data_IF_713989179751
#
_entry.id   IF_713989179751
#
_cell.length_a   1.000
_cell.length_b   1.000
_cell.length_c   1.000
_cell.angle_alpha   90.00
_cell.angle_beta   90.00
_cell.angle_gamma   90.00
#
_symmetry.space_group_name_H-M   'P 1'
#
loop_
_entity.id
_entity.type
_entity.pdbx_description
1 polymer ?
2 non-polymer ?
3 water ?
#
# COMPACT_ATOMS: atom_id res chain seq x y z
N UNK A 1 -2.58 -8.91 16.83
CA UNK A 1 -2.94 -7.53 16.47
C UNK A 1 -3.30 -7.38 15.00
N UNK A 2 -4.25 -6.49 14.71
CA UNK A 2 -4.69 -6.24 13.35
C UNK A 2 -4.48 -4.78 12.99
N UNK A 3 -3.77 -4.53 11.90
CA UNK A 3 -3.44 -3.18 11.46
C UNK A 3 -4.04 -2.93 10.08
N UNK A 4 -4.75 -1.82 9.95
CA UNK A 4 -5.25 -1.34 8.66
C UNK A 4 -4.55 -0.02 8.36
N UNK A 5 -3.84 0.03 7.24
CA UNK A 5 -3.03 1.19 6.87
C UNK A 5 -3.63 1.82 5.63
N UNK A 6 -4.14 3.04 5.77
CA UNK A 6 -4.67 3.81 4.65
C UNK A 6 -3.53 4.58 4.00
N UNK A 7 -3.29 4.33 2.72
CA UNK A 7 -2.25 5.01 1.96
C UNK A 7 -2.82 5.46 0.63
N UNK A 8 -2.25 6.54 0.09
CA UNK A 8 -2.58 6.95 -1.26
C UNK A 8 -2.09 5.91 -2.26
N UNK A 9 -2.92 5.62 -3.26
CA UNK A 9 -2.53 4.65 -4.27
C UNK A 9 -1.32 5.15 -5.06
N UNK A 10 -0.64 4.21 -5.71
CA UNK A 10 0.49 4.57 -6.55
C UNK A 10 1.75 3.78 -6.26
N UNK A 11 1.81 3.15 -5.09
CA UNK A 11 2.98 2.35 -4.74
C UNK A 11 2.99 1.04 -5.52
N UNK A 12 4.19 0.51 -5.72
CA UNK A 12 4.33 -0.78 -6.38
C UNK A 12 4.02 -1.91 -5.41
N UNK A 13 3.85 -3.11 -5.97
CA UNK A 13 3.64 -4.28 -5.13
C UNK A 13 4.84 -4.55 -4.24
N UNK A 14 6.03 -4.27 -4.69
CA UNK A 14 7.27 -4.46 -3.90
C UNK A 14 7.25 -3.48 -2.73
N UNK A 15 6.87 -2.22 -2.89
CA UNK A 15 6.84 -1.27 -1.78
C UNK A 15 5.76 -1.64 -0.77
N UNK A 16 4.57 -2.01 -1.25
CA UNK A 16 3.50 -2.42 -0.34
C UNK A 16 3.82 -3.74 0.34
N UNK A 17 4.64 -4.58 -0.29
CA UNK A 17 5.12 -5.78 0.39
C UNK A 17 6.11 -5.42 1.50
N UNK A 18 7.01 -4.47 1.22
CA UNK A 18 7.91 -3.98 2.26
C UNK A 18 7.14 -3.35 3.41
N UNK A 19 6.05 -2.65 3.09
CA UNK A 19 5.27 -1.98 4.14
C UNK A 19 4.64 -3.00 5.09
N UNK A 20 4.17 -4.12 4.55
CA UNK A 20 3.51 -5.12 5.39
C UNK A 20 4.52 -5.78 6.33
N UNK A 21 5.72 -6.09 5.82
CA UNK A 21 6.70 -6.79 6.64
C UNK A 21 7.30 -5.88 7.71
N UNK A 22 7.63 -4.64 7.34
CA UNK A 22 8.26 -3.74 8.30
C UNK A 22 7.29 -3.34 9.41
N UNK A 23 6.01 -3.17 9.08
CA UNK A 23 5.03 -2.83 10.10
C UNK A 23 4.76 -4.02 11.01
N UNK A 24 4.64 -5.22 10.44
CA UNK A 24 4.40 -6.41 11.25
C UNK A 24 5.55 -6.64 12.22
N UNK A 25 6.79 -6.46 11.76
CA UNK A 25 7.93 -6.61 12.65
C UNK A 25 7.95 -5.53 13.72
N UNK A 26 7.47 -4.33 13.39
CA UNK A 26 7.41 -3.26 14.38
C UNK A 26 6.35 -3.54 15.44
N UNK A 27 5.20 -4.07 15.02
CA UNK A 27 4.14 -4.40 15.98
C UNK A 27 4.58 -5.54 16.88
N UNK A 28 5.19 -6.58 16.29
CA UNK A 28 5.65 -7.72 17.08
C UNK A 28 6.73 -7.30 18.07
N UNK A 29 7.56 -6.33 17.70
CA UNK A 29 8.62 -5.87 18.59
C UNK A 29 8.06 -5.12 19.78
N UNK A 30 7.17 -4.15 19.53
CA UNK A 30 6.73 -3.25 20.59
C UNK A 30 5.84 -3.96 21.60
N UNK A 31 5.09 -4.97 21.18
CA UNK A 31 4.14 -5.65 22.05
C UNK A 31 4.62 -7.02 22.51
N UNK A 32 5.81 -7.46 22.07
CA UNK A 32 6.32 -8.80 22.38
C UNK A 32 5.30 -9.87 21.98
N UNK A 33 4.68 -9.68 20.82
CA UNK A 33 3.67 -10.60 20.34
C UNK A 33 4.23 -11.48 19.23
N UNK A 34 3.68 -12.68 19.09
CA UNK A 34 4.08 -13.59 18.02
C UNK A 34 3.87 -12.97 16.65
N UNK A 35 4.91 -12.95 15.82
CA UNK A 35 4.83 -12.35 14.50
C UNK A 35 3.69 -12.94 13.68
N UNK A 36 3.53 -14.26 13.77
CA UNK A 36 2.48 -14.95 13.03
C UNK A 36 1.08 -14.53 13.47
N UNK A 37 0.95 -13.89 14.63
CA UNK A 37 -0.34 -13.41 15.11
C UNK A 37 -0.66 -12.01 14.64
N UNK A 38 0.23 -11.37 13.88
CA UNK A 38 0.05 -10.00 13.42
C UNK A 38 -0.44 -10.03 11.98
N UNK A 39 -1.53 -9.32 11.71
CA UNK A 39 -2.09 -9.19 10.38
C UNK A 39 -2.16 -7.71 9.99
N UNK A 40 -1.83 -7.42 8.74
CA UNK A 40 -1.77 -6.06 8.23
C UNK A 40 -2.68 -5.95 7.01
N UNK A 41 -3.50 -4.91 6.98
CA UNK A 41 -4.40 -4.63 5.87
C UNK A 41 -3.96 -3.32 5.22
N UNK A 42 -3.77 -3.35 3.91
CA UNK A 42 -3.43 -2.16 3.13
C UNK A 42 -4.69 -1.71 2.40
N UNK A 43 -5.13 -0.48 2.68
CA UNK A 43 -6.29 0.10 2.03
C UNK A 43 -5.82 1.30 1.22
N UNK A 44 -5.84 1.17 -0.10
CA UNK A 44 -5.38 2.24 -0.98
C UNK A 44 -6.46 3.31 -1.11
N UNK A 45 -6.02 4.56 -1.19
CA UNK A 45 -6.91 5.70 -1.36
C UNK A 45 -6.58 6.40 -2.67
N UNK A 46 -7.59 6.61 -3.50
CA UNK A 46 -7.40 7.41 -4.70
C UNK A 46 -7.13 8.86 -4.31
N UNK A 47 -6.47 9.59 -5.21
CA UNK A 47 -6.21 11.00 -4.97
C UNK A 47 -7.50 11.80 -4.81
N UNK A 48 -8.61 11.30 -5.36
CA UNK A 48 -9.90 11.94 -5.22
C UNK A 48 -10.68 11.56 -3.98
N UNK A 49 -10.12 10.72 -3.11
CA UNK A 49 -10.83 10.26 -1.92
C UNK A 49 -10.17 10.69 -0.61
N UNK A 50 -9.01 11.34 -0.66
CA UNK A 50 -8.29 11.75 0.54
C UNK A 50 -8.20 13.27 0.56
N UNK A 51 -8.54 13.86 1.70
CA UNK A 51 -8.50 15.30 1.84
C UNK A 51 -7.82 15.72 3.13
N UNK A 52 -7.13 16.85 3.06
CA UNK A 52 -6.48 17.46 4.21
C UNK A 52 -6.92 18.92 4.25
N UNK A 53 -7.70 19.28 5.26
CA UNK A 53 -8.25 20.62 5.33
C UNK A 53 -9.35 20.87 4.32
N UNK A 54 -10.16 19.86 4.04
CA UNK A 54 -11.21 19.99 3.04
C UNK A 54 -10.71 20.07 1.62
N UNK A 55 -9.41 19.95 1.40
CA UNK A 55 -8.82 20.02 0.07
C UNK A 55 -8.13 18.71 -0.25
N UNK A 56 -8.25 18.28 -1.51
CA UNK A 56 -7.78 16.96 -1.92
C UNK A 56 -6.26 16.93 -1.94
N UNK A 57 -5.67 16.17 -1.03
CA UNK A 57 -4.22 16.01 -0.98
C UNK A 57 -3.82 14.61 -1.43
N UNK B 1 0.17 8.76 5.52
CA UNK B 1 -0.58 7.52 5.77
C UNK B 1 -1.26 7.50 7.13
N UNK B 2 -2.35 6.74 7.24
CA UNK B 2 -3.10 6.64 8.49
C UNK B 2 -3.27 5.17 8.86
N UNK B 3 -2.69 4.77 9.98
CA UNK B 3 -2.70 3.39 10.43
C UNK B 3 -3.52 3.26 11.70
N UNK B 4 -4.46 2.31 11.70
CA UNK B 4 -5.22 1.95 12.89
C UNK B 4 -4.87 0.52 13.26
N UNK B 5 -4.38 0.32 14.48
CA UNK B 5 -3.96 -0.98 14.97
C UNK B 5 -4.93 -1.44 16.05
N UNK B 6 -5.55 -2.59 15.84
CA UNK B 6 -6.42 -3.20 16.83
C UNK B 6 -5.61 -4.17 17.68
N UNK B 7 -5.44 -3.85 18.96
CA UNK B 7 -4.66 -4.67 19.88
C UNK B 7 -5.52 -5.03 21.08
N UNK B 8 -5.16 -6.13 21.73
CA UNK B 8 -5.85 -6.54 22.95
C UNK B 8 -5.46 -5.62 24.10
N UNK B 9 -6.42 -5.36 24.98
CA UNK B 9 -6.14 -4.56 26.17
C UNK B 9 -5.18 -5.30 27.09
N UNK B 10 -4.51 -4.53 27.95
CA UNK B 10 -3.56 -5.07 28.91
C UNK B 10 -2.16 -4.52 28.77
N UNK B 11 -1.82 -3.93 27.62
CA UNK B 11 -0.51 -3.33 27.45
C UNK B 11 -0.39 -2.05 28.28
N UNK B 12 0.84 -1.70 28.61
CA UNK B 12 1.12 -0.49 29.36
C UNK B 12 1.23 0.71 28.43
N UNK B 13 1.32 1.90 29.02
CA UNK B 13 1.47 3.11 28.23
C UNK B 13 2.77 3.12 27.45
N UNK B 14 3.82 2.50 28.01
CA UNK B 14 5.12 2.54 27.36
C UNK B 14 5.15 1.66 26.11
N UNK B 15 4.57 0.45 26.20
CA UNK B 15 4.54 -0.44 25.04
C UNK B 15 3.73 0.16 23.90
N UNK B 16 2.63 0.84 24.23
CA UNK B 16 1.82 1.48 23.20
C UNK B 16 2.50 2.72 22.64
N UNK B 17 3.28 3.42 23.47
CA UNK B 17 4.05 4.56 22.97
C UNK B 17 5.15 4.09 22.02
N UNK B 18 5.80 2.98 22.35
CA UNK B 18 6.78 2.38 21.44
C UNK B 18 6.09 1.89 20.17
N UNK B 19 4.88 1.34 20.30
CA UNK B 19 4.16 0.84 19.13
C UNK B 19 3.91 1.94 18.11
N UNK B 20 3.48 3.12 18.58
CA UNK B 20 3.15 4.21 17.67
C UNK B 20 4.39 4.67 16.91
N UNK B 21 5.52 4.80 17.61
CA UNK B 21 6.72 5.33 16.98
C UNK B 21 7.33 4.32 16.01
N UNK B 22 7.48 3.07 16.45
CA UNK B 22 8.13 2.07 15.61
C UNK B 22 7.31 1.77 14.36
N UNK B 23 5.98 1.77 14.48
CA UNK B 23 5.13 1.54 13.32
C UNK B 23 5.19 2.75 12.38
N UNK B 24 5.14 3.96 12.93
CA UNK B 24 5.24 5.16 12.10
C UNK B 24 6.58 5.21 11.38
N UNK B 25 7.65 4.76 12.04
CA UNK B 25 8.95 4.71 11.39
C UNK B 25 8.97 3.66 10.29
N UNK B 26 8.36 2.50 10.54
CA UNK B 26 8.31 1.46 9.52
C UNK B 26 7.48 1.89 8.32
N UNK B 27 6.42 2.66 8.55
CA UNK B 27 5.62 3.17 7.43
C UNK B 27 6.41 4.23 6.67
N UNK B 28 7.12 5.11 7.39
CA UNK B 28 7.90 6.15 6.73
C UNK B 28 9.06 5.56 5.94
N UNK B 29 9.71 4.52 6.48
CA UNK B 29 10.81 3.88 5.77
C UNK B 29 10.32 3.16 4.52
N UNK B 30 9.29 2.33 4.67
CA UNK B 30 8.85 1.47 3.57
C UNK B 30 8.26 2.27 2.42
N UNK B 31 7.66 3.43 2.71
CA UNK B 31 7.01 4.24 1.69
C UNK B 31 7.80 5.47 1.30
N UNK B 32 8.98 5.69 1.91
CA UNK B 32 9.79 6.88 1.65
C UNK B 32 9.00 8.16 1.86
N UNK B 33 8.02 8.11 2.76
CA UNK B 33 7.17 9.25 3.04
C UNK B 33 7.64 9.95 4.31
N UNK B 34 7.37 11.25 4.40
CA UNK B 34 7.74 12.02 5.59
C UNK B 34 7.13 11.46 6.86
N UNK B 35 7.96 11.27 7.89
CA UNK B 35 7.51 10.73 9.16
C UNK B 35 6.40 11.58 9.77
N UNK B 36 6.49 12.90 9.55
CA UNK B 36 5.51 13.82 10.10
C UNK B 36 4.12 13.65 9.49
N UNK B 37 4.02 13.02 8.31
CA UNK B 37 2.73 12.78 7.68
C UNK B 37 2.07 11.49 8.14
N UNK B 38 2.75 10.69 8.95
CA UNK B 38 2.23 9.40 9.39
C UNK B 38 1.45 9.60 10.68
N UNK B 39 0.22 9.08 10.71
CA UNK B 39 -0.62 9.09 11.90
C UNK B 39 -1.00 7.66 12.26
N UNK B 40 -1.01 7.36 13.56
CA UNK B 40 -1.27 6.01 14.06
C UNK B 40 -2.38 6.08 15.09
N UNK B 41 -3.37 5.20 14.97
CA UNK B 41 -4.49 5.11 15.89
C UNK B 41 -4.46 3.75 16.56
N UNK B 42 -4.44 3.74 17.88
CA UNK B 42 -4.44 2.50 18.66
C UNK B 42 -5.84 2.27 19.20
N UNK B 43 -6.42 1.12 18.87
CA UNK B 43 -7.76 0.76 19.30
C UNK B 43 -7.68 -0.49 20.17
N UNK B 44 -8.03 -0.35 21.45
CA UNK B 44 -7.99 -1.46 22.39
C UNK B 44 -9.31 -2.22 22.36
N UNK B 45 -9.21 -3.55 22.45
CA UNK B 45 -10.36 -4.43 22.46
C UNK B 45 -10.38 -5.23 23.75
N UNK B 46 -11.52 -5.25 24.43
CA UNK B 46 -11.68 -6.10 25.60
C UNK B 46 -11.68 -7.57 25.18
N UNK B 47 -11.35 -8.43 26.15
CA UNK B 47 -11.25 -9.86 25.85
C UNK B 47 -12.57 -10.42 25.35
N UNK B 48 -13.69 -9.92 25.87
CA UNK B 48 -15.00 -10.31 25.40
C UNK B 48 -15.44 -9.70 24.09
N UNK B 49 -14.59 -8.92 23.43
CA UNK B 49 -14.95 -8.24 22.19
C UNK B 49 -14.08 -8.65 21.01
N UNK B 50 -13.32 -9.74 21.14
CA UNK B 50 -12.46 -10.23 20.07
C UNK B 50 -12.54 -11.74 20.03
N UNK B 51 -12.80 -12.30 18.85
CA UNK B 51 -12.96 -13.73 18.71
C UNK B 51 -12.04 -14.30 17.65
N UNK B 52 -11.63 -15.55 17.88
CA UNK B 52 -10.84 -16.32 16.93
C UNK B 52 -11.49 -17.68 16.77
N UNK B 53 -11.92 -18.00 15.55
CA UNK B 53 -12.60 -19.26 15.31
C UNK B 53 -13.95 -19.37 16.00
N UNK B 54 -14.63 -18.25 16.20
CA UNK B 54 -15.90 -18.25 16.89
C UNK B 54 -15.82 -18.32 18.39
N UNK B 55 -14.62 -18.28 18.97
CA UNK B 55 -14.44 -18.35 20.41
C UNK B 55 -13.61 -17.16 20.88
N UNK B 56 -13.76 -16.84 22.16
CA UNK B 56 -13.02 -15.72 22.74
C UNK B 56 -11.55 -16.07 22.91
N UNK B 57 -10.70 -15.06 22.76
CA UNK B 57 -9.26 -15.25 22.91
C UNK B 57 -8.88 -15.41 24.38
N UNK C 1 -1.13 8.46 -33.90
CA UNK C 1 -1.00 7.08 -33.41
C UNK C 1 -1.62 6.88 -32.03
N UNK C 2 -2.44 5.84 -31.90
CA UNK C 2 -3.06 5.51 -30.62
C UNK C 2 -2.64 4.11 -30.20
N UNK C 3 -2.00 4.01 -29.04
CA UNK C 3 -1.46 2.76 -28.54
C UNK C 3 -2.10 2.42 -27.20
N UNK C 4 -2.63 1.21 -27.10
CA UNK C 4 -3.11 0.65 -25.84
C UNK C 4 -2.15 -0.44 -25.40
N UNK C 5 -1.67 -0.34 -24.16
CA UNK C 5 -0.65 -1.25 -23.64
C UNK C 5 -1.27 -2.03 -22.48
N UNK C 6 -1.50 -3.32 -22.69
CA UNK C 6 -1.94 -4.20 -21.62
C UNK C 6 -0.72 -4.67 -20.83
N UNK C 7 -0.70 -4.36 -19.53
CA UNK C 7 0.39 -4.76 -18.65
C UNK C 7 -0.19 -5.39 -17.40
N UNK C 8 0.58 -6.28 -16.79
CA UNK C 8 0.18 -6.85 -15.51
C UNK C 8 0.29 -5.78 -14.42
N UNK C 9 -0.74 -5.71 -13.58
CA UNK C 9 -0.78 -4.69 -12.54
C UNK C 9 0.32 -4.93 -11.51
N UNK C 10 0.55 -3.92 -10.68
CA UNK C 10 1.55 -3.98 -9.64
C UNK C 10 2.68 -2.98 -9.79
N UNK C 11 2.71 -2.23 -10.89
CA UNK C 11 3.76 -1.24 -11.10
C UNK C 11 3.41 0.06 -10.39
N UNK C 12 4.44 0.81 -10.03
CA UNK C 12 4.21 2.12 -9.43
C UNK C 12 3.77 3.12 -10.50
N UNK C 13 3.25 4.26 -10.04
CA UNK C 13 2.83 5.29 -10.98
C UNK C 13 4.02 5.91 -11.70
N UNK C 14 5.20 5.89 -11.09
CA UNK C 14 6.38 6.43 -11.74
C UNK C 14 6.80 5.57 -12.92
N UNK C 15 6.80 4.25 -12.74
CA UNK C 15 7.16 3.35 -13.84
C UNK C 15 6.17 3.47 -14.99
N UNK C 16 4.88 3.59 -14.68
CA UNK C 16 3.87 3.72 -15.72
C UNK C 16 3.96 5.07 -16.42
N UNK C 17 4.34 6.12 -15.69
CA UNK C 17 4.59 7.41 -16.34
C UNK C 17 5.83 7.34 -17.21
N UNK C 18 6.86 6.62 -16.76
CA UNK C 18 8.04 6.40 -17.59
C UNK C 18 7.69 5.58 -18.83
N UNK C 19 6.83 4.57 -18.66
CA UNK C 19 6.39 3.77 -19.80
C UNK C 19 5.65 4.62 -20.82
N UNK C 20 4.81 5.54 -20.35
CA UNK C 20 4.08 6.42 -21.26
C UNK C 20 5.05 7.31 -22.03
N UNK C 21 6.10 7.80 -21.36
CA UNK C 21 7.03 8.72 -22.00
C UNK C 21 7.92 8.01 -23.01
N UNK C 22 8.53 6.89 -22.61
CA UNK C 22 9.46 6.20 -23.49
C UNK C 22 8.76 5.61 -24.71
N UNK C 23 7.55 5.07 -24.52
CA UNK C 23 6.83 4.48 -25.64
C UNK C 23 6.39 5.56 -26.62
N UNK C 24 5.85 6.67 -26.10
CA UNK C 24 5.44 7.77 -26.96
C UNK C 24 6.62 8.32 -27.75
N UNK C 25 7.80 8.37 -27.12
CA UNK C 25 9.00 8.79 -27.84
C UNK C 25 9.38 7.77 -28.91
N UNK C 26 9.21 6.48 -28.62
CA UNK C 26 9.56 5.45 -29.59
C UNK C 26 8.56 5.39 -30.74
N UNK C 27 7.28 5.65 -30.46
CA UNK C 27 6.27 5.62 -31.51
C UNK C 27 6.48 6.77 -32.49
N UNK C 28 6.67 7.98 -31.97
CA UNK C 28 6.83 9.15 -32.83
C UNK C 28 8.14 9.11 -33.59
N UNK C 29 9.20 8.58 -32.97
CA UNK C 29 10.50 8.54 -33.63
C UNK C 29 10.53 7.49 -34.74
N UNK C 30 9.87 6.35 -34.52
CA UNK C 30 9.88 5.28 -35.52
C UNK C 30 9.00 5.62 -36.71
N UNK C 31 7.77 6.08 -36.45
CA UNK C 31 6.84 6.42 -37.52
C UNK C 31 7.14 7.76 -38.16
N UNK C 32 8.03 8.56 -37.58
CA UNK C 32 8.25 9.95 -37.98
C UNK C 32 6.93 10.71 -37.98
N UNK C 33 6.30 10.70 -36.81
CA UNK C 33 5.05 11.42 -36.58
C UNK C 33 5.25 12.36 -35.40
N UNK C 34 4.39 13.37 -35.28
CA UNK C 34 4.50 14.32 -34.18
C UNK C 34 4.26 13.68 -32.82
N UNK C 35 5.14 13.95 -31.87
CA UNK C 35 5.03 13.38 -30.52
C UNK C 35 3.72 13.79 -29.87
N UNK C 36 3.33 15.05 -30.06
CA UNK C 36 2.08 15.55 -29.49
C UNK C 36 0.86 14.85 -30.05
N UNK C 37 1.00 14.09 -31.13
CA UNK C 37 -0.10 13.34 -31.72
C UNK C 37 -0.18 11.90 -31.21
N UNK C 38 0.76 11.48 -30.37
CA UNK C 38 0.80 10.11 -29.88
C UNK C 38 -0.01 10.02 -28.59
N UNK C 39 -0.96 9.09 -28.57
CA UNK C 39 -1.77 8.80 -27.39
C UNK C 39 -1.48 7.39 -26.91
N UNK C 40 -1.28 7.23 -25.61
CA UNK C 40 -0.96 5.94 -25.00
C UNK C 40 -2.01 5.64 -23.93
N UNK C 41 -2.54 4.42 -23.94
CA UNK C 41 -3.50 3.96 -22.95
C UNK C 41 -2.89 2.78 -22.22
N UNK C 42 -2.75 2.90 -20.90
CA UNK C 42 -2.24 1.82 -20.06
C UNK C 42 -3.43 1.08 -19.47
N UNK C 43 -3.57 -0.20 -19.82
CA UNK C 43 -4.61 -1.05 -19.27
C UNK C 43 -3.96 -2.11 -18.40
N UNK C 44 -4.22 -2.05 -17.10
CA UNK C 44 -3.65 -3.01 -16.17
C UNK C 44 -4.46 -4.29 -16.14
N UNK C 45 -3.77 -5.42 -16.05
CA UNK C 45 -4.39 -6.73 -15.99
C UNK C 45 -4.08 -7.37 -14.64
N UNK C 46 -5.12 -7.83 -13.96
CA UNK C 46 -4.93 -8.60 -12.74
C UNK C 46 -4.28 -9.94 -13.07
N UNK C 47 -3.56 -10.50 -12.10
CA UNK C 47 -2.87 -11.76 -12.36
C UNK C 47 -3.85 -12.86 -12.73
N UNK C 48 -5.04 -12.85 -12.15
CA UNK C 48 -6.07 -13.81 -12.50
C UNK C 48 -6.83 -13.51 -13.77
N UNK C 49 -6.42 -12.49 -14.53
CA UNK C 49 -7.09 -12.11 -15.77
C UNK C 49 -6.21 -12.27 -17.00
N UNK C 50 -4.97 -12.71 -16.84
CA UNK C 50 -4.03 -12.88 -17.94
C UNK C 50 -3.61 -14.34 -18.01
N UNK C 51 -3.83 -14.97 -19.15
CA UNK C 51 -3.52 -16.38 -19.34
C UNK C 51 -2.51 -16.58 -20.45
N UNK C 52 -1.60 -17.53 -20.24
CA UNK C 52 -0.61 -17.93 -21.23
C UNK C 52 -0.63 -19.45 -21.30
N UNK C 53 -0.91 -19.99 -22.49
CA UNK C 53 -1.00 -21.43 -22.65
C UNK C 53 -2.12 -22.08 -21.88
N UNK C 54 -3.17 -21.32 -21.55
CA UNK C 54 -4.30 -21.85 -20.82
C UNK C 54 -4.20 -21.71 -19.32
N UNK C 55 -3.04 -21.34 -18.79
CA UNK C 55 -2.84 -21.19 -17.35
C UNK C 55 -2.50 -19.74 -17.03
N UNK C 56 -2.63 -19.40 -15.75
CA UNK C 56 -2.28 -18.06 -15.30
C UNK C 56 -0.79 -17.82 -15.49
N UNK C 57 -0.44 -16.60 -15.88
CA UNK C 57 0.94 -16.25 -16.22
C UNK C 57 1.88 -16.46 -15.04
X LIG D 1 12.93 9.16 -36.74
#
# INVERSE_FOLDING_TARGET
XIAQIHILEGRSDEQKETLIREVSEAISRSLDAXLTSVRVIITEMAKGHFGIGGELASKVRR
XIAQIHILEGRSDEQKETLIREVSEAISRSLDAXLTSVRVIITEMAKGHFGIGGELASKVRR
XIAQIHILEGRSDEQKETLIREVSEAISRSLDAXLTSVRVIITEMAKGHFGIGGELASKVRR
CA CA
#
